data_IF_981101912604
#
_entry.id   IF_981101912604
#
_cell.length_a   1.000
_cell.length_b   1.000
_cell.length_c   1.000
_cell.angle_alpha   90.00
_cell.angle_beta   90.00
_cell.angle_gamma   90.00
#
_symmetry.space_group_name_H-M   'P 1'
#
loop_
_entity.id
_entity.type
_entity.pdbx_description
1 polymer ?
#
# COMPACT_ATOMS: atom_id res chain seq x y z
N UNK A 1 20.17 -9.66 12.14
CA UNK A 1 19.48 -8.71 10.99
C UNK A 1 18.43 -8.11 11.23
N UNK A 2 18.45 -6.56 11.47
CA UNK A 2 17.02 -6.19 11.89
C UNK A 2 16.32 -6.14 10.51
N UNK A 3 15.16 -7.08 10.52
CA UNK A 3 14.55 -7.05 9.19
C UNK A 3 13.60 -5.78 9.55
N UNK A 4 13.33 -5.05 8.88
CA UNK A 4 12.90 -3.85 8.31
C UNK A 4 11.41 -4.14 7.58
N UNK A 5 11.02 -3.68 8.21
CA UNK A 5 9.16 -3.75 7.79
C UNK A 5 9.12 -3.52 6.18
N UNK A 6 8.53 -4.30 5.40
CA UNK A 6 7.90 -4.01 4.33
C UNK A 6 6.54 -3.44 4.00
N UNK A 7 6.82 -2.57 3.03
CA UNK A 7 5.63 -2.25 3.08
C UNK A 7 5.24 -1.90 1.32
N UNK A 8 4.63 -2.55 0.62
CA UNK A 8 3.77 -2.22 -0.93
C UNK A 8 2.86 -0.62 -0.43
N UNK A 9 2.49 0.16 -1.64
CA UNK A 9 1.87 1.18 -1.68
C UNK A 9 1.80 1.11 -3.54
N UNK A 10 0.03 1.45 -3.89
CA UNK A 10 0.04 1.78 -5.13
C UNK A 10 0.88 3.68 -5.79
N UNK A 11 1.55 3.43 -6.74
CA UNK A 11 1.69 4.52 -7.36
C UNK A 11 3.50 4.34 -7.54
N UNK A 12 4.20 5.38 -7.95
CA UNK A 12 5.67 5.84 -8.01
C UNK A 12 6.44 6.46 -6.76
N UNK A 13 7.69 5.79 -6.84
CA UNK A 13 8.33 6.72 -5.88
C UNK A 13 8.17 8.39 -5.68
N UNK A 14 7.68 8.55 -4.40
CA UNK A 14 7.44 10.19 -4.10
C UNK A 14 5.93 10.76 -4.42
N UNK A 15 5.34 9.16 -4.83
CA UNK A 15 3.43 9.05 -4.48
C UNK A 15 2.99 9.49 -2.97
N UNK A 16 1.61 10.09 -2.74
CA UNK A 16 1.35 10.59 -1.35
C UNK A 16 1.41 8.83 -0.59
N UNK A 17 0.70 7.75 -1.44
CA UNK A 17 1.05 6.96 -0.97
C UNK A 17 2.47 6.41 0.21
N UNK A 18 3.38 6.95 -0.84
CA UNK A 18 5.14 7.08 -0.08
C UNK A 18 4.94 7.40 1.19
N UNK A 19 4.80 8.70 0.84
CA UNK A 19 5.03 9.62 2.16
C UNK A 19 3.76 9.27 3.52
N UNK A 20 2.58 8.55 3.24
CA UNK A 20 2.13 7.85 4.10
C UNK A 20 2.86 6.99 5.26
N UNK A 21 3.50 5.71 4.09
CA UNK A 21 4.38 4.77 4.37
C UNK A 21 5.71 5.58 5.35
N UNK A 22 6.08 6.78 4.57
CA UNK A 22 7.08 7.16 5.64
C UNK A 22 6.24 7.81 7.22
N UNK A 23 5.37 8.65 6.72
CA UNK A 23 4.68 8.98 8.04
C UNK A 23 4.68 8.06 9.16
N UNK A 24 3.92 7.10 9.11
CA UNK A 24 3.67 5.51 10.02
C UNK A 24 4.91 4.91 10.12
N UNK A 25 5.37 4.78 9.27
CA UNK A 25 6.66 3.10 9.32
C UNK A 25 8.23 4.10 9.01
N UNK A 26 8.76 5.34 9.34
CA UNK A 26 9.99 5.94 8.57
C UNK A 26 11.09 5.22 8.61
N UNK A 27 11.10 4.12 9.21
CA UNK A 27 12.37 2.71 8.87
C UNK A 27 12.00 1.20 8.34
N UNK A 28 10.79 1.36 7.26
CA UNK A 28 10.29 0.46 6.65
C UNK A 28 11.11 0.39 5.48
N UNK A 29 11.35 -0.69 4.72
CA UNK A 29 11.28 -0.52 3.19
C UNK A 29 9.88 -0.54 2.29
N UNK A 30 9.93 0.35 1.32
CA UNK A 30 8.86 0.68 0.50
C UNK A 30 8.64 0.19 -0.53
N UNK A 31 7.78 -0.51 -0.70
CA UNK A 31 7.84 -1.26 -2.32
C UNK A 31 6.34 -0.51 -3.58
N UNK A 32 6.86 -0.09 -4.28
CA UNK A 32 6.28 0.95 -5.27
C UNK A 32 5.50 -0.41 -5.93
N UNK A 33 4.13 -0.04 -6.22
CA UNK A 33 3.23 -0.83 -7.55
C UNK A 33 2.59 -0.02 -8.47
N UNK A 34 2.29 -0.42 -9.29
CA UNK A 34 1.70 -0.17 -10.61
C UNK A 34 0.21 0.19 -10.10
N UNK A 35 -0.59 -0.82 -9.53
CA UNK A 35 -1.97 -0.96 -9.22
C UNK A 35 -2.27 -1.27 -7.59
N UNK A 36 -3.32 -1.45 -7.17
CA UNK A 36 -3.70 -1.89 -5.73
C UNK A 36 -3.76 -3.70 -5.78
N UNK A 37 -3.90 -3.87 -6.87
CA UNK A 37 -4.36 -5.58 -7.13
C UNK A 37 -2.62 -5.82 -6.53
N UNK A 38 -1.37 -5.59 -7.31
CA UNK A 38 -0.17 -5.64 -7.27
C UNK A 38 0.57 -5.60 -5.76
N UNK A 39 0.00 -4.48 -4.85
CA UNK A 39 0.48 -4.09 -3.63
C UNK A 39 -0.70 -5.27 -2.89
N UNK A 40 -1.91 -5.87 -2.98
CA UNK A 40 -2.43 -6.61 -2.06
C UNK A 40 -1.47 -8.00 -2.89
N UNK A 41 -1.19 -8.76 -4.02
CA UNK A 41 -0.52 -9.89 -4.52
C UNK A 41 0.70 -10.06 -3.66
N UNK A 42 1.48 -8.64 -3.75
CA UNK A 42 2.95 -8.85 -2.62
C UNK A 42 2.89 -9.12 -1.35
N UNK A 43 1.58 -8.53 -0.74
CA UNK A 43 1.36 -9.46 0.68
C UNK A 43 0.98 -10.51 0.31
N UNK A 44 -0.26 -10.81 -0.19
CA UNK A 44 -0.28 -12.16 -0.49
C UNK A 44 0.72 -13.54 -0.55
N UNK A 45 1.65 -13.20 -1.67
CA UNK A 45 2.59 -14.00 -1.68
C UNK A 45 4.14 -13.59 -1.05
N UNK A 46 4.38 -12.79 0.35
CA UNK A 46 4.69 -12.66 1.32
C UNK A 46 6.21 -11.51 0.90
N UNK A 47 6.17 -10.99 -0.24
CA UNK A 47 7.33 -10.05 -0.41
C UNK A 47 6.97 -8.53 0.05
N UNK A 48 5.72 -8.34 0.74
CA UNK A 48 6.03 -7.36 1.65
C UNK A 48 4.88 -7.82 2.88
N UNK A 49 5.67 -7.32 3.79
CA UNK A 49 4.78 -7.73 5.25
C UNK A 49 3.35 -6.89 5.43
N UNK A 50 3.21 -5.72 4.88
CA UNK A 50 2.14 -4.51 5.03
C UNK A 50 1.77 -4.49 3.27
N UNK A 51 0.65 -3.75 3.33
CA UNK A 51 0.14 -2.86 2.33
C UNK A 51 -0.42 -1.42 2.57
N UNK A 52 0.50 -0.64 1.96
CA UNK A 52 -0.53 0.87 2.55
C UNK A 52 -1.68 1.08 1.42
N UNK A 53 -3.18 1.48 1.80
CA UNK A 53 -3.64 1.68 0.78
C UNK A 53 -4.69 3.11 1.45
N UNK A 54 -5.14 3.77 0.35
CA UNK A 54 -5.76 4.61 0.42
C UNK A 54 -7.24 4.73 0.28
N UNK A 55 -7.93 4.69 1.38
CA UNK A 55 -9.39 4.70 1.36
C UNK A 55 -10.22 5.94 0.73
N UNK A 56 -9.53 7.15 0.68
CA UNK A 56 -10.10 8.16 0.13
C UNK A 56 -9.15 9.23 -0.01
N UNK A 57 -9.11 9.56 -1.21
CA UNK A 57 -8.35 10.81 -1.64
C UNK A 57 -9.21 11.97 -2.54
N UNK A 58 -8.81 13.21 -2.09
CA UNK A 58 -9.52 14.86 -2.16
C UNK A 58 -9.24 15.12 -3.45
N UNK A 59 -8.11 14.26 -3.90
CA UNK A 59 -7.69 15.17 -5.25
C UNK A 59 -8.68 13.61 -6.34
N UNK A 60 -8.50 12.26 -5.80
CA UNK A 60 -9.72 11.80 -6.95
C UNK A 60 -10.91 11.02 -6.40
N UNK A 61 -11.06 11.17 -5.05
CA UNK A 61 -12.51 10.39 -4.91
C UNK A 61 -11.93 9.34 -4.42
N UNK A 62 -13.23 9.00 -3.56
CA UNK A 62 -12.95 7.72 -3.04
C UNK A 62 -12.25 6.39 -3.59
N UNK A 63 -12.01 5.67 -3.37
CA UNK A 63 -10.89 4.53 -3.82
C UNK A 63 -11.55 3.19 -3.96
N UNK A 64 -12.98 3.71 -4.89
CA UNK A 64 -13.93 2.59 -4.60
C UNK A 64 -13.12 0.60 -5.57
N UNK A 65 -12.13 0.74 -6.02
CA UNK A 65 -11.58 -0.69 -6.52
C UNK A 65 -10.76 -1.26 -5.63
N UNK A 66 -10.54 -0.64 -4.16
CA UNK A 66 -10.10 -1.37 -2.53
C UNK A 66 -11.53 -2.19 -2.14
N UNK A 67 -12.71 -1.66 -1.79
CA UNK A 67 -14.16 -2.80 -1.73
C UNK A 67 -14.34 -4.22 -2.53
N UNK A 68 -13.55 -4.01 -3.06
CA UNK A 68 -13.94 -5.23 -4.17
C UNK A 68 -12.90 -6.52 -3.62
N UNK A 69 -11.92 -5.85 -3.62
CA UNK A 69 -10.38 -6.54 -3.41
C UNK A 69 -10.19 -7.00 -1.57
N UNK A 70 -11.03 -6.14 -0.64
CA UNK A 70 -11.07 -6.64 1.04
C UNK A 70 -12.11 -7.58 0.82
N UNK A 71 -11.69 -9.00 1.28
CA UNK A 71 -12.44 -9.97 1.86
C UNK A 71 -13.37 -9.32 3.16
N UNK A 72 -14.44 -9.64 2.93
CA UNK A 72 -15.39 -8.88 3.80
C UNK A 72 -16.23 -7.52 3.95
N UNK A 73 -16.24 -6.58 2.75
CA UNK A 73 -16.67 -5.19 3.02
C UNK A 73 -18.04 -5.77 2.38
N UNK A 74 -18.92 -6.57 3.57
CA UNK A 74 -20.54 -6.36 3.05
C UNK A 74 -21.40 -5.94 4.15
#
# INVERSE_FOLDING_TARGET
>A
MSNNLTIAFQGEPGAYSELACLNVYPDSVRIPSLTFEEAFQKVENGDAELAMIPLENSTAGRVEEIYHQIPNTQ
#
